data_IF_287198072986
#
_entry.id   IF_287198072986
#
_cell.length_a   1.000
_cell.length_b   1.000
_cell.length_c   1.000
_cell.angle_alpha   90.00
_cell.angle_beta   90.00
_cell.angle_gamma   90.00
#
_symmetry.space_group_name_H-M   'P 1'
#
loop_
_entity.id
_entity.type
_entity.pdbx_description
1 polymer ?
#
# COMPACT_ATOMS: atom_id res chain seq x y z
N UNK A 1 -16.29 -19.26 6.05
CA UNK A 1 -16.07 -18.26 5.51
C UNK A 1 -16.39 -18.59 3.98
N UNK A 2 -16.60 -18.15 3.07
CA UNK A 2 -16.59 -18.79 1.37
C UNK A 2 -14.69 -18.80 1.09
N UNK A 3 -15.16 -19.96 0.09
CA UNK A 3 -14.34 -20.02 -0.53
C UNK A 3 -13.46 -19.10 -1.91
N UNK A 4 -12.19 -18.31 -1.17
CA UNK A 4 -11.38 -17.33 -2.00
C UNK A 4 -10.76 -17.39 -2.62
N UNK A 5 -10.46 -17.22 -3.74
CA UNK A 5 -9.33 -17.72 -4.87
C UNK A 5 -8.19 -16.84 -4.10
N UNK A 6 -6.93 -17.43 -3.82
CA UNK A 6 -5.39 -16.62 -3.67
C UNK A 6 -4.56 -17.35 -4.26
N UNK A 7 -3.68 -16.89 -4.32
CA UNK A 7 -2.32 -17.63 -5.43
C UNK A 7 -1.29 -16.80 -3.90
N UNK A 8 -0.49 -18.12 -3.66
CA UNK A 8 -0.10 -17.70 -2.17
C UNK A 8 1.90 -17.58 -3.30
N UNK A 9 2.15 -16.35 -3.10
CA UNK A 9 3.38 -16.16 -3.46
C UNK A 9 4.18 -14.87 -2.54
N UNK A 10 3.40 -14.20 -1.62
CA UNK A 10 4.06 -13.32 -0.74
C UNK A 10 4.65 -14.28 0.06
N UNK A 11 6.21 -13.55 0.58
CA UNK A 11 6.65 -14.05 1.63
C UNK A 11 6.53 -13.99 2.95
N UNK A 12 5.67 -14.81 3.65
CA UNK A 12 4.34 -14.55 4.48
C UNK A 12 4.79 -16.02 5.73
N UNK A 13 4.34 -15.94 7.49
CA UNK A 13 3.82 -14.51 7.78
C UNK A 13 5.48 -13.52 7.38
N UNK A 14 4.79 -11.94 7.64
CA UNK A 14 5.90 -11.17 7.49
C UNK A 14 6.75 -11.05 8.70
N UNK A 15 7.84 -10.70 9.15
CA UNK A 15 8.44 -10.73 10.62
C UNK A 15 7.95 -9.11 11.42
N UNK A 16 7.54 -9.35 12.49
CA UNK A 16 7.72 -8.42 13.37
C UNK A 16 8.79 -8.23 14.48
N UNK A 17 9.29 -6.81 14.39
CA UNK A 17 10.81 -6.41 14.83
C UNK A 17 10.19 -5.48 15.80
N UNK A 18 11.16 -5.30 16.85
CA UNK A 18 11.29 -3.94 17.89
C UNK A 18 12.07 -2.92 17.24
N UNK A 19 11.73 -1.99 17.26
CA UNK A 19 12.89 -0.77 17.27
C UNK A 19 13.04 0.39 18.60
N UNK A 20 14.16 -0.52 19.39
CA UNK A 20 14.49 -0.27 20.48
C UNK A 20 14.94 1.28 20.61
N UNK A 21 15.98 1.11 19.43
CA UNK A 21 16.42 2.79 19.52
C UNK A 21 15.83 3.97 19.59
N UNK A 22 15.08 3.55 18.26
CA UNK A 22 13.94 4.90 17.98
C UNK A 22 12.72 5.30 19.29
N UNK A 23 12.86 4.38 19.64
CA UNK A 23 11.53 4.49 20.80
C UNK A 23 12.30 5.20 21.65
N UNK A 24 13.71 4.61 22.30
CA UNK A 24 14.63 5.81 23.25
C UNK A 24 15.07 6.95 22.69
N UNK A 25 15.42 6.99 21.06
CA UNK A 25 15.42 8.13 21.05
C UNK A 25 14.51 8.96 21.15
N UNK A 26 12.94 9.03 20.90
CA UNK A 26 11.86 9.95 20.85
C UNK A 26 11.25 9.91 22.18
N UNK A 27 11.36 9.38 23.25
CA UNK A 27 11.57 9.17 24.68
C UNK A 27 9.79 8.90 24.75
N UNK A 28 9.43 7.62 23.95
CA UNK A 28 7.89 7.84 23.59
C UNK A 28 7.19 6.52 24.31
N UNK A 29 6.58 6.07 23.41
CA UNK A 29 6.03 4.31 23.33
C UNK A 29 6.99 3.62 23.13
N UNK A 30 6.84 2.44 23.01
CA UNK A 30 7.35 1.20 22.94
C UNK A 30 7.04 0.91 21.05
N UNK A 31 7.86 0.84 20.41
CA UNK A 31 7.67 0.95 18.68
C UNK A 31 8.08 -0.26 18.38
N UNK A 32 7.26 -0.86 17.38
CA UNK A 32 7.28 -2.31 16.80
C UNK A 32 7.49 -2.00 15.16
N UNK A 33 7.53 -2.77 14.24
CA UNK A 33 7.45 -3.04 12.89
C UNK A 33 6.95 -3.82 11.93
N UNK A 34 6.22 -3.90 11.16
CA UNK A 34 5.34 -5.10 10.78
C UNK A 34 6.35 -4.64 9.01
N UNK A 35 6.82 -5.92 8.82
CA UNK A 35 7.81 -5.65 7.94
C UNK A 35 7.52 -6.67 6.50
N UNK A 36 5.93 -5.67 5.79
CA UNK A 36 5.55 -5.66 4.45
C UNK A 36 6.09 -5.30 3.74
N UNK A 37 7.16 -4.78 3.94
CA UNK A 37 8.16 -4.44 2.84
C UNK A 37 8.78 -5.33 2.53
N UNK A 38 9.09 -7.06 3.31
CA UNK A 38 9.62 -7.93 2.62
C UNK A 38 8.82 -9.52 2.02
N UNK A 39 7.72 -8.53 1.56
CA UNK A 39 6.82 -9.83 1.00
C UNK A 39 7.25 -10.25 -0.28
N UNK A 40 8.45 -10.44 -0.98
CA UNK A 40 9.06 -11.36 -1.96
C UNK A 40 8.64 -10.44 -3.11
N UNK A 41 8.04 -10.03 -4.17
CA UNK A 41 7.47 -10.13 -5.11
C UNK A 41 8.24 -8.54 -5.49
N UNK A 42 9.09 -8.59 -6.28
CA UNK A 42 9.72 -7.30 -6.85
C UNK A 42 9.89 -6.17 -6.11
N UNK A 43 10.99 -6.63 -4.47
CA UNK A 43 10.83 -5.94 -3.82
C UNK A 43 10.36 -5.49 -2.84
N UNK A 44 8.91 -6.17 -3.14
CA UNK A 44 7.72 -6.66 -1.75
C UNK A 44 7.16 -5.18 -1.64
N UNK A 45 6.14 -5.04 -0.57
CA UNK A 45 5.77 -4.24 -0.36
C UNK A 45 4.16 -4.27 -0.21
N UNK A 46 2.93 -3.55 0.49
CA UNK A 46 1.87 -3.90 0.20
C UNK A 46 0.75 -4.79 -0.48
N UNK A 47 1.52 -4.16 -1.71
CA UNK A 47 0.69 -4.44 -2.99
C UNK A 47 0.75 -6.25 -3.53
N UNK A 48 1.92 -6.68 -2.83
CA UNK A 48 2.21 -8.12 -2.85
C UNK A 48 0.43 -9.27 -2.54
N UNK A 49 0.31 -8.98 -0.84
CA UNK A 49 -0.72 -9.36 -0.48
C UNK A 49 -2.10 -8.90 -1.14
N UNK A 50 -2.48 -7.81 -1.78
CA UNK A 50 -3.60 -7.84 -2.15
C UNK A 50 -3.86 -8.09 -3.91
N UNK A 51 -2.33 -8.56 -4.50
CA UNK A 51 -1.76 -9.10 -6.07
C UNK A 51 -2.39 -10.41 -5.80
N UNK A 52 -2.11 -11.00 -4.50
CA UNK A 52 -2.51 -12.49 -4.34
C UNK A 52 -4.10 -12.76 -4.57
N UNK A 53 -5.02 -11.70 -4.22
CA UNK A 53 -6.49 -12.32 -4.60
C UNK A 53 -6.37 -11.71 -6.00
N UNK A 54 -6.09 -10.39 -6.02
CA UNK A 54 -6.53 -9.68 -7.52
C UNK A 54 -6.08 -10.87 -8.74
N UNK A 55 -5.04 -11.47 -8.57
CA UNK A 55 -4.01 -12.28 -10.00
C UNK A 55 -4.77 -13.64 -9.74
N UNK A 56 -5.57 -14.02 -8.50
CA UNK A 56 -6.21 -14.97 -8.88
C UNK A 56 -7.79 -15.17 -9.22
N UNK A 57 -8.50 -13.96 -9.19
CA UNK A 57 -9.70 -13.21 -10.07
C UNK A 57 -9.68 -12.99 -10.97
N UNK A 58 -8.39 -12.53 -11.62
CA UNK A 58 -7.82 -12.59 -13.16
C UNK A 58 -7.67 -13.80 -13.81
N UNK A 59 -7.39 -14.32 -13.25
CA UNK A 59 -6.73 -16.05 -13.89
C UNK A 59 -8.38 -16.99 -13.57
N UNK A 60 -8.84 -16.66 -12.77
CA UNK A 60 -10.50 -17.15 -13.00
C UNK A 60 -11.57 -16.70 -14.04
N UNK A 61 -11.43 -15.51 -14.21
CA UNK A 61 -12.08 -14.74 -15.33
C UNK A 61 -11.38 -15.10 -16.63
N UNK A 62 -10.25 -15.95 -16.97
CA UNK A 62 -9.52 -16.50 -18.20
C UNK A 62 -8.96 -14.81 -19.05
N UNK A 63 -8.48 -14.07 -18.09
CA UNK A 63 -7.66 -12.80 -18.33
C UNK A 63 -6.06 -13.36 -18.68
N UNK A 64 -5.78 -12.65 -19.83
CA UNK A 64 -4.21 -12.87 -20.33
C UNK A 64 -3.35 -11.61 -20.49
N UNK A 65 -3.84 -10.66 -19.87
CA UNK A 65 -3.59 -9.00 -19.32
C UNK A 65 -4.05 -8.34 -18.67
N UNK A 66 -2.88 -8.05 -18.08
CA UNK A 66 -3.35 -6.99 -16.71
C UNK A 66 -3.07 -5.52 -17.11
N UNK A 67 -4.10 -4.96 -16.91
CA UNK A 67 -3.85 -3.45 -17.20
C UNK A 67 -4.18 -2.37 -15.82
N UNK A 68 -3.22 -1.98 -15.67
CA UNK A 68 -3.44 -0.99 -14.60
C UNK A 68 -2.68 0.37 -14.63
N UNK A 69 -3.12 1.63 -13.75
CA UNK A 69 -2.70 3.04 -13.91
C UNK A 69 -1.85 3.07 -12.60
N UNK A 70 -0.72 4.42 -12.80
CA UNK A 70 -0.42 4.94 -11.59
C UNK A 70 0.54 6.17 -12.00
N UNK A 71 1.90 6.60 -11.14
CA UNK A 71 2.19 7.45 -10.87
C UNK A 71 4.03 6.85 -11.74
N UNK A 72 4.88 7.82 -12.58
CA UNK A 72 6.01 6.98 -13.07
C UNK A 72 6.72 5.99 -12.03
N UNK A 73 6.63 6.85 -10.85
CA UNK A 73 7.28 5.69 -9.52
C UNK A 73 6.27 4.62 -8.94
N UNK A 74 5.29 4.27 -9.06
CA UNK A 74 4.40 3.43 -8.76
C UNK A 74 4.62 2.32 -8.21
N UNK A 75 4.87 2.09 -6.65
CA UNK A 75 5.08 0.35 -6.36
C UNK A 75 3.78 0.16 -6.79
N UNK A 76 2.40 0.25 -6.90
CA UNK A 76 1.77 -0.78 -7.48
C UNK A 76 1.77 -1.08 -8.75
N UNK A 77 2.58 -0.55 -9.93
CA UNK A 77 2.38 -0.79 -11.10
C UNK A 77 3.79 -1.45 -11.41
N UNK A 78 5.24 -1.80 -10.81
CA UNK A 78 6.13 -2.01 -10.21
C UNK A 78 5.73 -3.90 -9.89
N UNK A 79 4.66 -4.06 -8.77
CA UNK A 79 4.21 -5.22 -8.35
C UNK A 79 2.89 -6.12 -9.02
N UNK A 80 2.82 -5.35 -9.85
CA UNK A 80 1.34 -5.52 -11.27
C UNK A 80 1.90 -6.11 -12.06
N UNK A 81 3.13 -5.43 -12.85
CA UNK A 81 4.38 -5.80 -13.69
C UNK A 81 4.98 -6.99 -13.23
N UNK A 82 5.37 -7.34 -12.37
CA UNK A 82 6.20 -8.47 -11.77
C UNK A 82 5.36 -9.45 -11.23
N UNK A 83 3.66 -9.51 -10.71
CA UNK A 83 3.25 -10.48 -11.17
C UNK A 83 2.42 -10.74 -12.19
N UNK A 84 2.38 -9.94 -13.33
CA UNK A 84 2.05 -10.27 -14.62
C UNK A 84 3.01 -11.32 -15.07
N UNK A 85 4.94 -11.29 -14.69
CA UNK A 85 5.49 -11.68 -15.71
C UNK A 85 6.20 -12.89 -15.16
N UNK A 86 5.57 -13.18 -13.52
CA UNK A 86 5.58 -14.54 -12.67
C UNK A 86 4.08 -15.29 -13.35
N UNK A 87 3.18 -14.86 -13.70
CA UNK A 87 1.93 -15.59 -14.11
C UNK A 87 1.58 -15.79 -15.39
N UNK A 88 2.32 -15.32 -16.31
CA UNK A 88 2.40 -15.66 -17.76
C UNK A 88 1.36 -13.95 -18.11
N UNK A 89 1.16 -13.38 -17.80
CA UNK A 89 0.11 -12.24 -18.39
C UNK A 89 1.13 -11.10 -19.29
N UNK A 90 0.65 -10.36 -20.26
CA UNK A 90 1.15 -9.43 -20.58
C UNK A 90 0.60 -8.37 -19.49
N UNK A 91 1.22 -7.57 -19.49
CA UNK A 91 1.14 -6.11 -19.00
C UNK A 91 1.21 -4.70 -19.55
N UNK A 92 -0.01 -4.01 -19.20
CA UNK A 92 0.05 -2.54 -19.73
C UNK A 92 0.10 -1.97 -18.53
N UNK A 93 0.43 -0.61 -18.97
CA UNK A 93 0.72 0.35 -17.21
C UNK A 93 0.35 1.57 -17.95
N UNK A 94 -0.84 2.28 -17.59
CA UNK A 94 -0.93 3.78 -18.10
C UNK A 94 -0.14 4.99 -16.66
N UNK A 95 0.94 5.08 -16.61
CA UNK A 95 2.03 5.86 -16.45
C UNK A 95 1.83 7.47 -16.87
N UNK A 96 1.50 8.58 -14.95
CA UNK A 96 1.69 9.37 -15.10
C UNK A 96 3.07 10.38 -14.83
N UNK A 97 3.60 11.40 -15.69
CA UNK A 97 4.38 12.09 -15.00
C UNK A 97 5.28 12.24 -16.30
N UNK A 98 6.38 13.35 -16.63
CA UNK A 98 7.66 13.12 -17.14
C UNK A 98 8.66 11.81 -17.47
N UNK A 99 8.25 11.64 -18.71
CA UNK A 99 9.23 10.23 -19.07
C UNK A 99 10.50 10.55 -19.12
N UNK A 100 11.38 9.87 -18.29
CA UNK A 100 12.89 10.13 -18.22
C UNK A 100 13.90 9.85 -19.34
N UNK A 101 14.92 10.34 -19.60
CA UNK A 101 15.98 9.55 -20.87
C UNK A 101 16.31 8.19 -20.61
N UNK A 102 16.50 7.76 -19.14
CA UNK A 102 16.95 7.37 -18.47
C UNK A 102 15.79 6.22 -17.35
N UNK A 103 15.19 5.09 -17.28
CA UNK A 103 14.34 4.68 -16.16
C UNK A 103 15.32 4.80 -15.03
N UNK A 104 14.69 4.65 -14.13
CA UNK A 104 15.00 4.70 -12.65
C UNK A 104 14.16 3.79 -11.98
N UNK A 105 14.59 3.07 -10.43
CA UNK A 105 13.84 2.43 -9.45
C UNK A 105 12.74 1.77 -10.43
N UNK A 106 11.40 1.89 -10.21
CA UNK A 106 10.22 1.65 -10.24
C UNK A 106 9.82 1.46 -11.97
N UNK A 107 10.18 2.18 -12.83
CA UNK A 107 9.78 2.30 -14.01
C UNK A 107 10.81 1.66 -14.84
N UNK A 108 12.56 1.54 -14.23
CA UNK A 108 12.91 0.59 -14.94
C UNK A 108 12.73 -0.88 -14.46
N UNK A 109 12.08 -1.57 -13.38
CA UNK A 109 11.45 -2.37 -13.33
C UNK A 109 10.53 -2.64 -13.82
N UNK A 110 9.21 -1.74 -13.99
CA UNK A 110 8.48 -2.33 -14.60
C UNK A 110 9.06 -2.85 -16.61
N UNK A 111 9.77 -2.12 -16.92
CA UNK A 111 10.32 -2.12 -18.20
C UNK A 111 11.38 -4.02 -18.19
N UNK A 112 11.99 -4.11 -17.22
CA UNK A 112 12.70 -5.48 -16.91
C UNK A 112 11.57 -6.43 -16.66
N UNK A 113 10.47 -5.89 -15.99
CA UNK A 113 9.25 -7.34 -16.03
C UNK A 113 8.70 -7.36 -17.07
N UNK A 114 8.77 -6.58 -18.90
CA UNK A 114 8.30 -6.80 -19.78
C UNK A 114 7.01 -6.17 -19.95
N UNK A 115 6.45 -4.56 -19.25
CA UNK A 115 5.19 -4.22 -19.46
C UNK A 115 5.55 -3.02 -20.08
N UNK A 116 4.63 -3.07 -20.61
CA UNK A 116 3.98 -1.79 -22.38
C UNK A 116 3.72 -0.47 -21.51
N UNK A 117 4.67 0.15 -21.42
CA UNK A 117 3.84 1.81 -20.68
C UNK A 117 3.27 2.54 -21.80
N UNK A 118 2.14 2.97 -21.43
CA UNK A 118 1.22 4.28 -21.67
C UNK A 118 1.71 5.51 -20.98
N UNK A 119 2.44 6.27 -21.38
CA UNK A 119 2.70 7.74 -20.60
C UNK A 119 1.95 8.76 -20.51
N UNK A 120 1.49 9.09 -19.90
CA UNK A 120 0.79 10.94 -19.78
C UNK A 120 1.33 11.40 -19.08
N UNK A 121 0.65 12.71 -19.97
CA UNK A 121 1.56 13.90 -19.34
C UNK A 121 0.70 14.63 -17.70
N UNK A 122 -0.42 14.62 -18.31
CA UNK A 122 -1.04 15.37 -17.30
C UNK A 122 -2.06 13.86 -16.58
N UNK A 123 -2.31 14.15 -14.98
CA UNK A 123 -2.77 13.12 -14.00
C UNK A 123 -4.26 13.44 -14.48
N UNK A 124 -5.27 14.24 -15.29
CA UNK A 124 -6.54 14.32 -15.29
C UNK A 124 -6.90 13.57 -16.28
N UNK A 125 -5.85 12.95 -17.20
CA UNK A 125 -6.21 12.55 -18.41
C UNK A 125 -5.79 10.56 -18.29
N UNK A 126 -5.27 10.49 -17.11
CA UNK A 126 -5.13 8.92 -16.95
C UNK A 126 -6.23 8.16 -16.92
N UNK A 127 -7.56 8.68 -16.33
CA UNK A 127 -8.12 7.72 -15.69
C UNK A 127 -9.21 7.46 -17.57
N UNK A 128 -8.99 7.91 -19.09
CA UNK A 128 -9.54 8.05 -19.82
C UNK A 128 -8.81 7.25 -20.70
N UNK A 129 -7.73 7.64 -20.51
CA UNK A 129 -6.26 6.71 -21.03
C UNK A 129 -6.46 4.97 -20.77
N UNK A 130 -6.73 5.47 -19.45
CA UNK A 130 -6.43 3.53 -18.69
C UNK A 130 -8.20 2.85 -19.47
N UNK A 131 -9.11 3.64 -19.69
CA UNK A 131 -9.71 3.20 -20.19
C UNK A 131 -10.07 2.69 -21.63
N UNK A 132 -9.44 3.66 -22.83
CA UNK A 132 -8.94 3.89 -23.96
C UNK A 132 -8.13 2.22 -24.28
N UNK A 133 -6.89 2.36 -23.24
CA UNK A 133 -6.14 1.03 -23.38
C UNK A 133 -6.93 -0.07 -22.89
N UNK A 134 -8.00 -0.18 -22.02
CA UNK A 134 -8.50 -1.67 -21.55
C UNK A 134 -9.33 -1.37 -22.82
N UNK A 135 -10.14 -0.69 -23.67
CA UNK A 135 -11.18 -0.87 -24.72
C UNK A 135 -10.39 -1.48 -26.11
N UNK A 136 -9.21 -0.64 -26.02
CA UNK A 136 -8.24 -1.24 -27.43
C UNK A 136 -7.49 -2.78 -27.08
N UNK A 137 -7.20 -3.05 -25.89
CA UNK A 137 -6.84 -4.51 -25.76
C UNK A 137 -8.10 -5.53 -25.62
N UNK A 138 -9.37 -5.22 -25.59
CA UNK A 138 -10.51 -6.02 -25.31
C UNK A 138 -10.89 -6.15 -27.05
N UNK A 139 -10.43 -4.85 -28.01
CA UNK A 139 -10.89 -5.13 -29.29
C UNK A 139 -9.91 -5.82 -30.08
N UNK A 140 -8.66 -5.93 -29.53
CA UNK A 140 -7.59 -6.88 -30.23
C UNK A 140 -7.29 -8.29 -29.79
N UNK A 141 -8.62 -8.52 -28.60
CA UNK A 141 -9.04 -9.98 -27.88
C UNK A 141 -7.56 -10.07 -26.84
N UNK A 142 -6.90 -9.42 -26.29
CA UNK A 142 -6.09 -9.77 -25.18
C UNK A 142 -6.41 -10.43 -24.03
N UNK A 143 -7.76 -10.04 -23.78
CA UNK A 143 -8.77 -10.25 -22.65
C UNK A 143 -8.09 -9.98 -21.32
N UNK A 144 -7.96 -8.71 -21.39
CA UNK A 144 -8.03 -7.45 -20.23
C UNK A 144 -8.40 -7.54 -18.83
N UNK A 145 -7.75 -7.74 -17.96
CA UNK A 145 -8.51 -7.28 -16.93
C UNK A 145 -7.76 -6.56 -15.74
N UNK A 146 -8.65 -5.35 -15.89
CA UNK A 146 -8.48 -4.03 -14.99
C UNK A 146 -7.80 -4.62 -13.40
N UNK A 147 -6.36 -3.99 -13.32
CA UNK A 147 -6.13 -4.20 -11.72
C UNK A 147 -6.47 -2.39 -11.11
N UNK A 148 -7.45 -2.47 -10.25
CA UNK A 148 -7.69 -0.76 -10.03
C UNK A 148 -6.57 -0.38 -9.11
N UNK A 149 -6.56 0.78 -9.26
CA UNK A 149 -5.45 2.00 -8.61
C UNK A 149 -5.18 1.31 -6.99
N UNK A 150 -3.64 1.16 -7.13
CA UNK A 150 -3.30 0.44 -6.05
C UNK A 150 -4.23 -0.95 -5.26
N UNK A 151 -4.67 -1.48 -6.07
CA UNK A 151 -4.85 -2.76 -6.34
C UNK A 151 -6.27 -2.22 -4.89
N UNK A 152 -6.77 -1.24 -4.64
CA UNK A 152 -7.78 -0.94 -3.96
C UNK A 152 -9.14 -1.60 -4.64
N UNK A 153 -9.86 -2.46 -4.26
CA UNK A 153 -11.11 -3.29 -4.29
C UNK A 153 -11.43 -3.82 -3.67
N UNK A 154 -12.80 -4.29 -3.41
CA UNK A 154 -13.03 -5.69 -2.26
C UNK A 154 -12.61 -6.84 -2.34
N UNK A 155 -12.07 -7.04 -3.09
CA UNK A 155 -11.13 -8.40 -3.83
C UNK A 155 -9.43 -8.00 -3.10
N UNK A 156 -9.27 -6.75 -3.44
CA UNK A 156 -7.70 -6.44 -2.80
C UNK A 156 -7.94 -6.32 -1.20
N UNK A 157 -9.05 -5.22 -0.70
CA UNK A 157 -8.85 -5.50 0.74
C UNK A 157 -8.80 -7.14 1.17
N UNK A 158 -9.19 -8.25 0.98
CA UNK A 158 -9.15 -8.86 1.57
C UNK A 158 -7.49 -9.60 1.66
N UNK A 159 -6.40 -9.08 1.20
CA UNK A 159 -5.54 -9.12 1.39
C UNK A 159 -4.82 -8.69 2.76
N UNK A 160 -5.27 -7.66 2.92
CA UNK A 160 -4.96 -6.57 4.64
C UNK A 160 -5.83 -7.51 5.30
N UNK A 161 -7.39 -8.14 5.18
CA UNK A 161 -7.98 -8.54 6.04
C UNK A 161 -7.93 -9.98 6.79
N UNK A 162 -6.73 -10.65 5.62
CA UNK A 162 -6.37 -11.75 6.10
C UNK A 162 -4.41 -11.32 7.13
N UNK A 163 -4.18 -9.97 6.34
CA UNK A 163 -2.82 -9.59 7.34
C UNK A 163 -3.27 -9.75 8.42
N UNK A 164 -4.21 -9.17 8.97
CA UNK A 164 -4.61 -8.89 10.80
C UNK A 164 -4.92 -9.91 10.80
N UNK A 165 -5.39 -11.53 10.09
CA UNK A 165 -5.45 -12.11 11.27
C UNK A 165 -4.00 -13.03 11.35
N UNK A 166 -3.44 -12.77 10.39
CA UNK A 166 -1.68 -13.53 10.74
C UNK A 166 -1.08 -12.57 11.64
N UNK A 167 -1.24 -11.17 11.72
CA UNK A 167 -0.74 -10.05 12.70
C UNK A 167 -1.03 -11.17 13.95
N UNK A 168 -2.52 -11.38 14.47
CA UNK A 168 -3.01 -11.79 15.56
C UNK A 168 -2.19 -13.30 16.30
N UNK A 169 -2.13 -14.15 14.97
CA UNK A 169 -1.12 -15.27 14.79
C UNK A 169 0.00 -15.22 15.48
N UNK A 170 0.34 -14.26 15.22
CA UNK A 170 1.88 -13.87 15.83
C UNK A 170 2.05 -13.60 16.96
N UNK A 171 0.82 -13.32 18.25
CA UNK A 171 0.61 -13.04 19.13
C UNK A 171 1.75 -11.74 20.12
N UNK A 172 1.88 -11.06 18.50
CA UNK A 172 2.41 -9.47 19.53
C UNK A 172 1.60 -8.51 19.61
N UNK A 173 0.92 -8.29 20.80
CA UNK A 173 -0.03 -7.44 21.22
C UNK A 173 0.54 -5.71 20.93
N UNK A 174 -0.39 -5.41 20.16
CA UNK A 174 -0.32 -3.84 20.00
C UNK A 174 -1.34 -3.27 20.62
N UNK A 175 -1.42 -1.43 20.87
CA UNK A 175 -2.86 -0.49 21.06
C UNK A 175 -3.08 0.01 19.88
N UNK A 176 -1.48 0.62 19.04
CA UNK A 176 -1.76 0.95 17.60
C UNK A 176 -1.43 0.55 16.79
N UNK A 177 -1.91 0.30 15.86
CA UNK A 177 -1.23 -0.05 14.52
C UNK A 177 -1.43 1.42 13.95
N UNK A 178 0.06 2.15 12.77
CA UNK A 178 -0.28 3.29 12.23
C UNK A 178 0.90 2.67 11.00
N UNK A 179 -0.03 3.48 9.49
CA UNK A 179 0.46 3.04 8.40
C UNK A 179 -0.19 4.39 7.35
N UNK A 180 0.81 4.03 6.28
CA UNK A 180 0.34 5.24 5.13
C UNK A 180 -1.47 4.67 4.52
N UNK A 181 -1.90 5.87 4.64
CA UNK A 181 -3.64 5.29 3.46
C UNK A 181 -3.48 6.50 2.35
N UNK A 182 -4.07 6.11 1.37
CA UNK A 182 -4.16 6.60 0.44
C UNK A 182 -5.41 6.62 -0.33
N UNK A 183 -5.25 5.29 -1.74
CA UNK A 183 -6.32 4.52 -2.22
C UNK A 183 -7.41 3.71 -1.10
N UNK A 184 -7.05 3.76 -0.31
CA UNK A 184 -7.76 3.06 0.76
C UNK A 184 -7.86 0.98 1.08
N UNK A 185 -7.21 0.66 -0.10
CA UNK A 185 -7.89 -0.91 0.16
C UNK A 185 -6.90 -1.60 1.23
N UNK A 186 -5.73 -0.89 1.54
CA UNK A 186 -4.74 -1.58 2.76
C UNK A 186 -5.85 -1.17 3.99
N UNK A 187 -6.26 0.27 4.38
CA UNK A 187 -6.94 0.67 5.38
C UNK A 187 -8.12 -0.52 5.54
N UNK A 188 -9.04 -0.12 4.42
CA UNK A 188 -10.37 -1.64 4.49
C UNK A 188 -10.17 -2.77 4.79
N UNK A 189 -8.95 -2.80 4.17
CA UNK A 189 -8.71 -4.48 4.68
C UNK A 189 -8.11 -5.02 6.12
N UNK A 190 -7.34 -3.99 7.06
CA UNK A 190 -7.29 -3.63 8.16
C UNK A 190 -8.89 -3.49 9.15
N UNK A 191 -9.53 -2.59 8.82
CA UNK A 191 -10.20 -2.46 9.19
C UNK A 191 -11.50 -3.72 8.99
N UNK A 192 -11.44 -4.25 8.46
CA UNK A 192 -12.55 -5.17 8.09
C UNK A 192 -11.75 -6.51 8.96
N UNK A 193 -10.62 -6.88 8.96
CA UNK A 193 -10.20 -7.31 9.57
C UNK A 193 -9.96 -7.52 11.14
N UNK A 194 -9.82 -6.40 11.58
CA UNK A 194 -10.01 -5.56 13.07
C UNK A 194 -11.53 -6.37 13.71
N UNK A 195 -12.26 -5.86 12.48
CA UNK A 195 -13.58 -6.40 13.15
C UNK A 195 -13.94 -8.30 13.28
N UNK A 196 -13.45 -8.18 12.02
CA UNK A 196 -13.52 -10.08 12.00
C UNK A 196 -12.96 -10.99 12.37
N UNK A 197 -11.49 -10.57 13.14
CA UNK A 197 -10.73 -11.48 13.88
C UNK A 197 -10.34 -11.29 15.19
N UNK A 198 -11.22 -9.73 15.91
CA UNK A 198 -11.72 -9.25 16.87
C UNK A 198 -10.20 -9.02 17.34
N UNK A 199 -9.26 -8.20 16.29
CA UNK A 199 -8.23 -7.46 17.16
C UNK A 199 -8.73 -5.89 18.17
N UNK A 200 -8.30 -6.08 19.42
CA UNK A 200 -8.42 -5.71 20.22
C UNK A 200 -8.29 -3.66 20.35
N UNK A 201 -6.73 -3.64 19.50
CA UNK A 201 -6.43 -1.96 19.33
C UNK A 201 -6.73 -1.56 18.19
N UNK A 202 -6.26 -0.07 18.11
CA UNK A 202 -6.93 0.94 17.14
C UNK A 202 -5.92 0.13 15.67
N UNK A 203 -6.61 1.10 14.54
CA UNK A 203 -5.91 1.06 13.51
C UNK A 203 -6.10 2.46 12.87
N UNK A 204 -4.65 3.32 13.01
CA UNK A 204 -4.74 4.70 12.24
C UNK A 204 -4.09 4.56 10.77
N UNK A 205 -5.13 4.99 10.20
CA UNK A 205 -4.28 5.58 8.70
C UNK A 205 -3.41 7.25 8.61
N UNK A 206 -2.35 7.23 8.71
CA UNK A 206 -1.79 8.78 8.29
C UNK A 206 -1.97 9.13 6.88
N UNK A 207 -2.93 9.90 6.27
CA UNK A 207 -3.14 10.32 4.71
C UNK A 207 -2.00 10.84 4.00
N UNK A 208 -1.91 10.19 3.06
CA UNK A 208 -0.64 10.27 1.61
C UNK A 208 -0.86 11.82 1.22
N UNK A 209 -2.62 11.49 0.83
CA UNK A 209 -3.12 12.62 -0.13
C UNK A 209 -4.14 13.19 -0.31
N UNK A 210 -5.58 12.33 0.32
CA UNK A 210 -6.83 12.45 0.31
C UNK A 210 -6.93 13.18 2.05
N UNK A 211 -7.76 13.70 1.82
CA UNK A 211 -9.13 14.34 3.09
C UNK A 211 -9.72 13.06 4.10
N UNK A 212 -9.25 13.40 5.36
CA UNK A 212 -10.02 12.37 6.18
C UNK A 212 -10.66 12.58 5.73
N UNK A 213 -12.65 12.95 6.05
CA UNK A 213 -13.78 12.93 5.41
C UNK A 213 -13.35 11.40 3.86
N UNK A 214 -13.06 12.11 2.97
CA UNK A 214 -12.27 11.30 1.73
C UNK A 214 -12.47 9.73 2.47
N UNK A 215 -11.23 9.93 3.16
CA UNK A 215 -10.68 8.55 3.48
C UNK A 215 -11.47 7.89 4.69
N UNK A 216 -12.43 8.45 5.50
CA UNK A 216 -12.90 7.81 5.62
C UNK A 216 -14.49 7.14 5.09
N UNK A 217 -15.09 8.01 4.73
CA UNK A 217 -16.30 7.32 3.82
C UNK A 217 -15.91 6.62 3.23
N UNK A 218 -14.47 7.24 2.12
CA UNK A 218 -14.02 5.50 0.97
C UNK A 218 -13.75 4.15 1.53
N UNK A 219 -12.90 4.27 2.78
CA UNK A 219 -12.39 2.71 3.66
C UNK A 219 -13.50 1.93 3.74
N UNK A 220 -14.63 2.87 4.32
CA UNK A 220 -16.01 2.82 5.62
C UNK A 220 -16.62 1.49 4.27
N UNK A 221 -17.06 2.01 3.46
CA UNK A 221 -17.71 1.77 2.07
C UNK A 221 -16.65 0.35 1.33
N UNK A 222 -15.71 0.34 1.67
CA UNK A 222 -14.93 -0.50 1.12
C UNK A 222 -14.60 -1.49 1.54
N UNK A 223 -14.90 -1.25 2.92
CA UNK A 223 -14.65 -2.69 3.97
C UNK A 223 -16.07 -3.17 4.24
N UNK A 224 -16.76 -2.45 4.10
CA UNK A 224 -18.05 -3.39 3.84
C UNK A 224 -18.71 -4.17 2.75
N UNK A 225 -18.35 -3.04 1.35
CA UNK A 225 -17.96 -4.26 0.32
C UNK A 225 -17.41 -5.94 0.08
N UNK A 226 -15.98 -5.18 1.06
CA UNK A 226 -14.68 -6.53 1.11
C UNK A 226 -15.56 -7.66 1.93
N UNK A 227 -16.15 -6.93 2.96
CA UNK A 227 -17.41 -7.83 3.82
C UNK A 227 -18.19 -9.30 3.57
N UNK A 228 -18.88 -8.73 2.05
CA UNK A 228 -19.57 -9.77 1.54
C UNK A 228 -18.92 -10.85 0.61
N UNK A 229 -17.58 -10.70 0.10
CA UNK A 229 -16.86 -12.10 0.03
C UNK A 229 -16.43 -12.83 0.95
N UNK A 230 -16.05 -12.88 2.64
CA UNK A 230 -16.05 -13.32 3.20
C UNK A 230 -17.23 -14.14 4.06
N UNK A 231 -18.19 -13.63 3.92
CA UNK A 231 -19.26 -13.77 4.71
C UNK A 231 -20.54 -12.59 4.44
N UNK A 232 -21.67 -13.15 5.79
CA UNK A 232 -22.68 -11.74 5.66
C UNK A 232 -22.03 -10.16 5.93
N UNK A 233 -22.93 -9.30 4.96
CA UNK A 233 -22.20 -7.85 4.86
C UNK A 233 -22.01 -7.60 6.26
N UNK A 234 -21.21 -6.93 7.11
CA UNK A 234 -21.03 -6.02 7.72
C UNK A 234 -21.18 -4.95 7.22
N UNK A 235 -21.96 -4.25 8.06
CA UNK A 235 -21.86 -2.53 7.86
C UNK A 235 -20.68 -1.87 8.60
N UNK A 236 -19.73 -1.06 7.42
CA UNK A 236 -19.21 -0.02 8.26
C UNK A 236 -19.53 1.27 7.94
N UNK A 237 -19.46 1.87 8.92
CA UNK A 237 -19.45 3.60 8.71
C UNK A 237 -18.01 4.38 8.95
N UNK A 238 -18.26 6.20 8.65
CA UNK A 238 -17.19 6.78 8.52
C UNK A 238 -16.59 6.91 10.08
N UNK A 239 -17.29 6.31 10.89
CA UNK A 239 -16.93 6.42 12.37
C UNK A 239 -16.08 5.35 12.72
N UNK A 240 -16.37 4.03 12.40
CA UNK A 240 -15.60 3.04 12.38
C UNK A 240 -14.02 2.98 11.64
N UNK A 241 -13.83 4.27 10.81
CA UNK A 241 -12.66 4.20 10.07
C UNK A 241 -11.60 5.15 11.36
N UNK A 242 -10.16 5.21 11.46
CA UNK A 242 -9.52 6.17 11.99
C UNK A 242 -8.40 6.56 11.14
N UNK A 243 -8.76 7.77 10.18
CA UNK A 243 -7.48 8.35 9.49
C UNK A 243 -7.24 10.06 10.06
N UNK A 244 -6.04 10.41 9.66
CA UNK A 244 -5.46 11.59 10.20
C UNK A 244 -4.77 12.76 8.71
N UNK A 245 -5.14 13.62 8.30
CA UNK A 245 -4.81 14.32 6.99
C UNK A 245 -3.70 15.32 7.37
N UNK A 246 -3.76 15.31 8.89
CA UNK A 246 -2.82 16.23 9.30
C UNK A 246 -1.01 16.24 8.88
N UNK A 247 -0.55 15.63 8.10
CA UNK A 247 0.58 15.75 7.38
C UNK A 247 0.30 15.06 5.96
N UNK A 248 -0.56 15.64 6.10
CA UNK A 248 -0.53 15.57 4.08
C UNK A 248 -0.30 16.64 3.14
N UNK A 249 -0.47 17.54 3.54
CA UNK A 249 -0.76 19.16 2.83
C UNK A 249 -0.38 19.43 1.88
N UNK A 250 1.33 18.93 1.56
CA UNK A 250 2.24 18.93 1.00
C UNK A 250 1.91 18.58 -1.12
N UNK A 251 0.93 17.49 -0.76
CA UNK A 251 0.23 16.77 -1.59
C UNK A 251 1.03 15.55 -1.78
N UNK A 252 0.63 14.83 -2.52
CA UNK A 252 0.85 13.69 -3.20
C UNK A 252 2.11 13.65 -3.80
N UNK A 253 3.71 13.08 -3.41
CA UNK A 253 4.74 12.50 -4.03
C UNK A 253 5.77 14.07 -3.56
N UNK A 254 5.09 14.72 -2.70
CA UNK A 254 6.24 16.23 -2.43
C UNK A 254 6.85 15.59 -0.86
N UNK A 255 8.36 15.26 -1.12
CA UNK A 255 9.03 15.44 -0.03
C UNK A 255 9.58 16.97 0.77
N UNK A 256 9.12 16.49 1.97
CA UNK A 256 8.84 17.55 3.24
C UNK A 256 10.17 17.64 3.79
N UNK A 257 10.65 18.16 4.93
CA UNK A 257 11.64 17.97 6.09
C UNK A 257 11.63 17.24 6.96
N UNK A 258 9.49 16.84 7.36
CA UNK A 258 9.32 16.13 7.85
C UNK A 258 9.31 14.59 7.66
N UNK A 259 8.85 14.29 6.35
CA UNK A 259 9.57 13.12 5.50
C UNK A 259 10.72 12.09 5.63
N UNK A 260 11.87 13.66 5.65
CA UNK A 260 13.30 13.71 5.14
C UNK A 260 13.47 12.78 6.61
N UNK A 261 13.60 13.84 8.17
CA UNK A 261 13.64 13.46 8.81
C UNK A 261 13.16 11.99 9.33
N UNK A 262 12.14 11.60 8.97
CA UNK A 262 11.47 10.32 9.29
C UNK A 262 12.39 8.94 8.78
N UNK A 263 12.96 9.34 7.27
CA UNK A 263 13.46 8.49 6.73
C UNK A 263 14.65 8.15 7.30
N UNK A 264 15.24 9.63 7.64
CA UNK A 264 16.56 9.58 8.10
C UNK A 264 16.57 8.95 9.64
N UNK A 265 15.85 9.08 10.57
CA UNK A 265 15.26 8.32 11.65
C UNK A 265 15.46 7.04 11.80
N UNK A 266 14.80 6.60 11.11
CA UNK A 266 14.67 4.81 10.39
C UNK A 266 15.84 4.33 10.39
N UNK A 267 16.45 5.01 9.53
CA UNK A 267 17.91 4.42 8.96
C UNK A 267 18.93 4.63 9.91
N UNK A 268 19.28 6.15 10.57
CA UNK A 268 19.94 5.81 11.54
C UNK A 268 20.10 5.05 13.05
N UNK A 269 18.60 4.79 13.26
CA UNK A 269 18.67 4.43 14.39
C UNK A 269 18.08 2.77 14.24
N UNK A 270 17.63 2.36 13.00
CA UNK A 270 17.34 1.19 13.11
C UNK A 270 17.35 0.34 11.92
N UNK A 271 18.52 0.57 11.07
CA UNK A 271 18.74 0.20 9.81
C UNK A 271 17.60 -0.18 8.71
N UNK A 272 16.60 0.80 8.70
CA UNK A 272 15.19 0.44 8.43
C UNK A 272 15.23 1.87 7.21
N UNK A 273 14.74 1.20 5.53
CA UNK A 273 14.66 2.51 5.10
C UNK A 273 13.19 2.65 4.41
N UNK A 274 12.42 3.62 4.77
CA UNK A 274 11.49 3.98 4.22
C UNK A 274 11.49 4.85 2.89
N UNK A 275 10.59 5.10 2.36
CA UNK A 275 10.11 5.49 1.18
C UNK A 275 10.07 7.07 1.24
N UNK A 276 10.26 7.51 0.32
CA UNK A 276 10.14 9.11 0.58
C UNK A 276 8.59 9.58 0.14
N UNK A 277 8.09 8.72 -0.22
CA UNK A 277 6.18 8.82 -0.78
C UNK A 277 5.38 8.32 0.51
N UNK A 278 5.25 7.29 0.71
CA UNK A 278 4.49 6.70 1.27
C UNK A 278 4.69 6.83 2.75
N UNK A 279 5.59 5.80 3.75
CA UNK A 279 5.91 5.47 4.45
C UNK A 279 7.01 6.14 5.24
N UNK A 280 7.67 7.19 4.74
CA UNK A 280 8.22 8.33 5.60
C UNK A 280 7.15 9.47 5.38
N UNK A 281 5.87 9.34 4.97
CA UNK A 281 5.20 10.32 5.42
C UNK A 281 4.49 9.69 6.97
N UNK A 282 3.89 8.62 6.95
CA UNK A 282 3.50 7.61 7.02
C UNK A 282 3.91 8.10 8.91
N UNK A 283 5.49 7.62 8.65
CA UNK A 283 6.49 7.86 9.93
C UNK A 283 6.94 9.02 10.42
N UNK A 284 6.62 10.39 9.57
CA UNK A 284 6.75 11.26 9.56
C UNK A 284 5.11 11.69 10.99
N UNK A 285 4.14 11.24 10.79
CA UNK A 285 2.92 11.54 11.27
C UNK A 285 3.41 10.94 12.71
N UNK A 286 3.50 9.89 12.53
CA UNK A 286 3.29 9.10 13.77
C UNK A 286 4.60 9.61 14.66
N UNK A 287 5.57 9.89 14.00
CA UNK A 287 6.60 11.10 14.94
C UNK A 287 5.62 11.83 15.57
N UNK A 288 5.45 12.83 14.56
CA UNK A 288 4.56 13.87 15.00
C UNK A 288 3.52 13.59 16.02
N UNK A 289 2.92 12.91 16.05
CA UNK A 289 1.40 12.34 17.33
C UNK A 289 2.61 11.46 18.43
N UNK A 290 3.19 11.02 18.80
CA UNK A 290 4.79 10.70 19.20
C UNK A 290 5.24 12.06 20.20
N UNK A 291 5.52 12.90 19.87
CA UNK A 291 6.04 14.09 19.88
C UNK A 291 5.11 15.10 20.45
N UNK A 292 3.88 15.05 19.95
CA UNK A 292 2.75 15.70 20.35
C UNK A 292 2.02 14.97 21.80
N UNK A 293 2.34 13.37 22.41
CA UNK A 293 1.85 12.96 23.28
C UNK A 293 0.56 12.58 22.98
N UNK A 294 0.08 11.96 21.86
CA UNK A 294 -0.73 11.45 21.99
C UNK A 294 -1.08 9.74 21.64
N UNK A 295 0.29 9.19 22.15
CA UNK A 295 0.59 7.78 22.24
C UNK A 295 1.10 7.82 23.64
N UNK A 296 0.31 7.28 24.74
CA UNK A 296 0.94 7.13 26.03
C UNK A 296 2.08 6.13 26.22
N UNK A 297 2.91 6.51 26.69
CA UNK A 297 4.65 5.99 27.15
C UNK A 297 4.36 4.33 27.41
N UNK A 298 3.52 3.85 27.95
CA UNK A 298 2.90 2.67 28.27
C UNK A 298 2.58 1.54 27.64
N UNK A 299 2.00 2.99 26.03
CA UNK A 299 1.21 1.55 25.31
C UNK A 299 2.33 1.48 24.10
N UNK A 300 1.84 0.76 23.08
CA UNK A 300 2.85 -0.06 22.03
C UNK A 300 2.19 0.09 20.68
N UNK A 301 2.97 0.78 20.29
CA UNK A 301 2.85 1.13 18.75
C UNK A 301 3.36 0.44 17.51
N UNK A 302 2.73 -0.35 16.32
CA UNK A 302 3.06 -1.29 15.86
C UNK A 302 2.66 -0.05 14.34
N UNK A 303 4.26 0.15 13.43
CA UNK A 303 4.43 0.67 12.68
C UNK A 303 4.20 -0.24 11.42
N UNK A 304 3.27 0.47 10.29
CA UNK A 304 3.00 -1.10 9.51
C UNK A 304 3.61 -0.63 7.59
N UNK A 305 4.83 -1.19 8.03
CA UNK A 305 6.05 -0.49 7.01
C UNK A 305 5.01 -1.45 5.57
N UNK A 306 4.41 -0.38 4.85
CA UNK A 306 4.51 -1.15 3.51
C UNK A 306 5.10 -1.16 2.58
N UNK A 307 6.56 -0.89 2.39
CA UNK A 307 7.15 -0.83 1.76
C UNK A 307 7.63 0.22 0.95
N UNK A 308 8.11 0.02 -0.51
CA UNK A 308 8.19 1.17 -1.03
C UNK A 308 9.71 1.81 -1.34
N UNK A 309 10.44 0.62 -0.92
CA UNK A 309 12.21 1.21 -0.68
C UNK A 309 12.70 1.65 -2.16
N UNK A 310 12.50 0.89 -3.46
CA UNK A 310 12.88 1.14 -4.68
C UNK A 310 13.13 2.75 -4.99
N UNK A 311 11.98 3.41 -4.92
CA UNK A 311 11.46 4.93 -4.90
C UNK A 311 12.67 5.62 -4.00
N UNK A 312 13.20 5.29 -3.24
CA UNK A 312 14.71 5.78 -3.12
C UNK A 312 15.84 6.15 -4.18
N UNK A 313 16.03 5.33 -5.14
CA UNK A 313 16.90 5.61 -5.80
C UNK A 313 16.57 6.42 -7.42
N UNK A 314 15.12 6.60 -7.71
CA UNK A 314 14.24 7.65 -8.41
C UNK A 314 15.06 8.76 -8.24
N UNK A 315 15.28 8.89 -9.27
CA UNK A 315 16.16 10.27 -9.65
C UNK A 315 15.82 11.18 -8.91
N UNK A 316 14.31 11.89 -8.58
CA UNK A 316 13.25 13.00 -8.51
C UNK A 316 13.69 13.08 -7.01
N UNK A 317 14.05 11.70 -6.05
CA UNK A 317 14.69 11.43 -4.71
C UNK A 317 15.77 11.35 -4.10
N UNK A 318 16.74 11.11 -4.88
CA UNK A 318 17.86 10.49 -4.53
C UNK A 318 18.87 11.65 -4.26
N UNK A 319 18.65 12.95 -4.67
CA UNK A 319 19.93 13.54 -4.55
C UNK A 319 19.38 14.45 -3.26
N UNK A 320 18.02 14.79 -2.76
CA UNK A 320 16.99 15.20 -1.72
C UNK A 320 16.42 14.78 -0.63
N UNK A 321 17.16 13.74 -0.50
CA UNK A 321 17.44 12.84 0.98
C UNK A 321 17.80 13.31 2.23
#
# INVERSE_FOLDING_TARGET
MNQIPRLNFAHLPTPIEELPRLSDHLAGPRILVKRDDQTGLAFGGNKTRKLEFLVAEAREQGAKTLISGGAMQSNHCRQTAAAAARYGFECMLVLTGDLPEKPSANLLLDELFGAKIVNVTDRKDRDHILQETFDHAVAEGKKPYLVPYGGSSPTGALGYAFAMEELMQQNVPADWIVFGTSSGGTHAGLVLGQRVFGYQGKVLGISIDESEEWLKSHVSKLASDASEMLAERIQFTPTDVLATAEYCKAGYGVLTDAEREAVTLFAKYEGLLLDPVYTGRAAAGMIGLIRKGFFKKDETVLFWHTGGGPALFADKYANRI
#
